data_IF_588004329804
#
_entry.id   IF_588004329804
#
_cell.length_a   1.000
_cell.length_b   1.000
_cell.length_c   1.000
_cell.angle_alpha   90.00
_cell.angle_beta   90.00
_cell.angle_gamma   90.00
#
_symmetry.space_group_name_H-M   'P 1'
#
loop_
_entity.id
_entity.type
_entity.pdbx_description
1 polymer ?
#
# COMPACT_ATOMS: atom_id res chain seq x y z
N UNK A 1 6.92 -18.79 16.02
CA UNK A 1 5.85 -18.42 14.96
C UNK A 1 5.11 -17.38 15.77
N UNK A 2 5.57 -15.71 15.62
CA UNK A 2 4.75 -15.24 16.30
C UNK A 2 4.44 -14.11 15.21
N UNK A 3 5.03 -14.43 14.11
CA UNK A 3 4.51 -12.81 12.56
C UNK A 3 3.41 -13.04 11.91
N UNK A 4 2.98 -14.54 12.16
CA UNK A 4 1.54 -15.21 11.46
C UNK A 4 0.48 -13.66 11.25
N UNK A 5 0.86 -13.37 12.38
CA UNK A 5 -0.71 -12.29 12.40
C UNK A 5 -0.30 -10.98 11.60
N UNK A 6 1.27 -10.52 11.75
CA UNK A 6 1.40 -9.66 10.78
C UNK A 6 1.69 -9.54 9.28
N UNK A 7 1.88 -11.22 9.15
CA UNK A 7 2.21 -11.71 7.63
C UNK A 7 0.50 -11.45 6.69
N UNK A 8 -0.43 -11.97 7.47
CA UNK A 8 -1.67 -12.26 7.24
C UNK A 8 -2.15 -10.85 7.01
N UNK A 9 -2.00 -9.59 8.11
CA UNK A 9 -2.31 -8.22 7.41
C UNK A 9 -2.13 -7.62 6.30
N UNK A 10 -0.36 -8.31 6.20
CA UNK A 10 0.37 -7.47 5.14
C UNK A 10 -0.65 -7.90 4.36
N UNK A 11 -0.77 -9.70 3.76
CA UNK A 11 -1.47 -10.10 2.63
C UNK A 11 -2.82 -9.83 2.47
N UNK A 12 -3.75 -9.39 3.31
CA UNK A 12 -5.01 -8.59 3.52
C UNK A 12 -4.60 -7.31 2.76
N UNK A 13 -3.60 -6.72 3.22
CA UNK A 13 -3.21 -5.22 2.41
C UNK A 13 -3.06 -5.04 1.19
N UNK A 14 -1.93 -5.88 0.75
CA UNK A 14 -1.95 -6.64 -0.63
C UNK A 14 -3.03 -7.05 -1.40
N UNK A 15 -3.68 -7.94 -1.16
CA UNK A 15 -4.75 -8.57 -2.22
C UNK A 15 -6.05 -7.39 -2.29
N UNK A 16 -6.46 -6.36 -0.92
CA UNK A 16 -7.07 -5.17 -0.90
C UNK A 16 -6.25 -4.48 -2.17
N UNK A 17 -4.81 -3.91 -1.91
CA UNK A 17 -4.82 -3.59 -2.56
C UNK A 17 -4.82 -3.34 -4.60
N UNK A 18 -4.13 -4.51 -4.52
CA UNK A 18 -4.67 -5.88 -6.02
C UNK A 18 -5.71 -5.22 -6.49
N UNK A 19 -6.82 -5.38 -5.84
CA UNK A 19 -8.11 -5.46 -6.13
C UNK A 19 -9.03 -4.09 -6.80
N UNK A 20 -8.51 -3.12 -5.65
CA UNK A 20 -8.39 -1.61 -5.71
C UNK A 20 -7.77 -0.78 -6.76
N UNK A 21 -6.74 -1.12 -6.91
CA UNK A 21 -5.80 -0.65 -8.50
C UNK A 21 -6.62 -1.07 -9.63
N UNK A 22 -6.85 -2.75 -9.73
CA UNK A 22 -7.48 -3.34 -10.63
C UNK A 22 -9.07 -2.57 -11.00
N UNK A 23 -8.92 -1.97 -10.67
CA UNK A 23 -10.79 -1.27 -10.03
C UNK A 23 -10.55 0.61 -11.02
N UNK A 24 -9.11 0.81 -10.78
CA UNK A 24 -8.65 2.16 -11.35
C UNK A 24 -8.21 2.02 -12.42
N UNK A 25 -6.85 0.50 -12.97
CA UNK A 25 -6.55 0.58 -13.83
C UNK A 25 -5.71 -0.92 -13.74
N UNK A 26 -6.81 -1.91 -14.28
CA UNK A 26 -6.83 -2.68 -14.98
C UNK A 26 -5.63 -3.93 -15.25
N UNK A 27 -4.96 -2.52 -15.78
CA UNK A 27 -3.20 -3.10 -16.47
C UNK A 27 -1.81 -2.45 -15.99
N UNK A 28 -2.47 -2.22 -14.48
CA UNK A 28 -1.39 -2.17 -13.87
C UNK A 28 -1.24 -3.40 -12.58
N UNK A 29 0.08 -4.09 -12.72
CA UNK A 29 -0.25 -5.61 -11.73
C UNK A 29 0.83 -4.41 -10.44
N UNK A 30 0.13 -5.13 -9.14
CA UNK A 30 1.04 -4.78 -7.98
C UNK A 30 1.40 -5.90 -7.55
N UNK A 31 2.88 -5.77 -6.88
CA UNK A 31 3.92 -6.83 -6.72
C UNK A 31 3.92 -6.11 -5.41
N UNK A 32 4.83 -7.53 -4.34
CA UNK A 32 4.97 -7.30 -3.13
C UNK A 32 6.59 -6.56 -2.81
N UNK A 33 6.86 -5.87 -2.79
CA UNK A 33 8.06 -5.62 -2.54
C UNK A 33 8.72 -5.76 -4.10
N UNK A 34 8.67 -5.76 -5.02
CA UNK A 34 9.20 -5.83 -6.62
C UNK A 34 9.19 -4.88 -7.25
N UNK A 35 9.69 -4.52 -7.95
CA UNK A 35 9.39 -3.62 -9.03
C UNK A 35 9.94 -4.01 -10.39
N UNK A 36 9.94 -3.98 -11.13
CA UNK A 36 11.15 -4.52 -12.35
C UNK A 36 11.35 -3.12 -13.04
N UNK A 37 12.32 -3.01 -13.63
CA UNK A 37 12.90 -1.60 -14.30
C UNK A 37 12.65 -2.25 -15.86
N UNK A 38 12.41 -3.07 -15.93
CA UNK A 38 12.44 -3.47 -17.78
C UNK A 38 11.09 -2.95 -18.48
N UNK A 39 11.21 -1.98 -19.52
CA UNK A 39 10.61 -1.19 -20.10
C UNK A 39 9.28 -1.47 -20.84
N UNK A 40 9.15 -2.86 -21.02
CA UNK A 40 8.25 -3.09 -21.90
C UNK A 40 7.25 -3.98 -20.68
N UNK A 41 7.98 -3.67 -19.53
CA UNK A 41 6.66 -4.59 -18.00
C UNK A 41 6.02 -2.73 -17.81
N UNK A 42 6.57 -1.91 -17.97
CA UNK A 42 5.64 -0.78 -16.91
C UNK A 42 4.35 -0.06 -18.20
N UNK A 43 3.63 0.14 -17.28
CA UNK A 43 3.66 0.69 -15.64
C UNK A 43 3.43 -0.67 -14.56
N UNK A 44 3.67 -0.37 -13.68
CA UNK A 44 3.65 -1.44 -12.72
C UNK A 44 3.56 -0.92 -10.89
N UNK A 45 2.83 -1.68 -9.99
CA UNK A 45 3.36 -1.13 -8.88
C UNK A 45 4.01 -2.02 -8.12
N UNK A 46 4.28 -1.63 -6.88
CA UNK A 46 5.08 -2.45 -5.72
C UNK A 46 4.61 -1.59 -4.34
N UNK A 47 4.15 -2.19 -3.73
CA UNK A 47 3.67 -2.38 -2.21
C UNK A 47 4.77 -2.67 -1.76
N UNK A 48 5.59 -2.19 -0.69
CA UNK A 48 6.81 -1.86 0.64
C UNK A 48 6.26 -1.57 1.74
N UNK A 49 6.33 -2.54 2.69
CA UNK A 49 6.94 -2.06 4.15
C UNK A 49 7.19 -1.19 4.76
N UNK A 50 7.31 -0.29 5.32
CA UNK A 50 7.92 0.67 5.87
C UNK A 50 8.30 -0.19 7.66
N UNK A 51 9.57 0.42 7.74
CA UNK A 51 9.67 -0.17 9.27
C UNK A 51 9.11 0.48 10.13
N UNK A 52 8.68 -0.12 11.69
CA UNK A 52 7.21 0.31 12.59
C UNK A 52 6.36 -0.80 12.33
N UNK A 53 6.07 -1.57 11.56
CA UNK A 53 5.16 -2.53 11.44
C UNK A 53 5.44 -3.61 12.55
N UNK A 54 4.13 -4.50 12.58
CA UNK A 54 4.03 -5.59 13.63
C UNK A 54 3.02 -5.19 14.45
N UNK A 55 3.23 -5.69 15.65
CA UNK A 55 2.93 -5.60 17.28
C UNK A 55 3.39 -4.13 17.53
N UNK A 56 2.40 -3.47 18.13
CA UNK A 56 3.28 -2.09 18.68
C UNK A 56 2.75 -2.32 20.65
N UNK A 57 1.28 -3.09 20.70
CA UNK A 57 1.23 -2.51 22.05
C UNK A 57 0.15 -3.95 22.26
N UNK A 58 0.38 -4.42 23.40
CA UNK A 58 -1.23 -5.39 24.05
C UNK A 58 -1.53 -5.17 25.27
N UNK A 59 -2.91 -4.89 25.09
CA UNK A 59 -3.92 -4.42 26.42
C UNK A 59 -3.90 -5.54 27.17
N UNK A 60 -4.28 -5.40 28.33
CA UNK A 60 -4.35 -6.23 30.03
C UNK A 60 -5.83 -7.62 29.28
N UNK A 61 -6.46 -6.70 28.00
CA UNK A 61 -7.71 -7.70 27.89
C UNK A 61 -7.09 -8.59 26.20
N UNK A 62 -5.79 -8.34 26.28
CA UNK A 62 -5.33 -9.50 24.88
C UNK A 62 -5.84 -8.69 23.30
N UNK A 63 -6.11 -7.53 23.75
CA UNK A 63 -5.88 -6.89 22.24
C UNK A 63 -4.78 -5.97 21.89
N UNK A 64 -4.41 -6.25 20.77
CA UNK A 64 -3.00 -5.85 20.16
C UNK A 64 -3.55 -4.51 18.86
N UNK A 65 -2.48 -3.78 19.39
CA UNK A 65 -2.46 -2.68 18.11
C UNK A 65 -1.49 -3.36 17.09
N UNK A 66 -2.00 -3.19 15.97
CA UNK A 66 -0.90 -3.08 14.69
C UNK A 66 -0.59 -2.20 13.49
N UNK A 67 0.41 -1.53 13.78
CA UNK A 67 0.64 -0.76 12.48
C UNK A 67 1.02 -1.40 11.63
N UNK A 68 0.93 -1.19 10.30
CA UNK A 68 1.05 -1.43 9.08
C UNK A 68 1.20 -0.45 8.36
N UNK A 69 2.44 0.77 8.48
CA UNK A 69 3.08 1.33 7.80
C UNK A 69 3.54 0.86 6.60
N UNK A 70 2.96 1.79 5.32
CA UNK A 70 3.69 0.86 3.93
C UNK A 70 3.67 2.06 2.92
N UNK A 71 4.30 1.83 2.04
CA UNK A 71 4.17 2.67 0.59
C UNK A 71 3.89 2.30 -0.66
N UNK A 72 2.94 2.87 -1.64
CA UNK A 72 2.66 1.97 -2.96
C UNK A 72 3.38 2.53 -3.88
N UNK A 73 4.27 2.45 -4.53
CA UNK A 73 5.07 2.93 -5.93
C UNK A 73 4.86 3.23 -7.31
N UNK A 74 4.45 3.88 -8.25
CA UNK A 74 3.97 3.49 -9.66
C UNK A 74 5.40 3.61 -10.18
N UNK A 75 5.92 2.78 -11.13
CA UNK A 75 6.75 3.01 -11.81
C UNK A 75 6.33 2.92 -13.10
N UNK A 76 6.88 3.70 -14.33
CA UNK A 76 6.06 4.53 -15.47
C UNK A 76 7.67 4.73 -16.33
N UNK A 77 7.53 4.47 -18.00
CA UNK A 77 8.33 4.92 -18.78
C UNK A 77 8.03 6.58 -18.86
N UNK A 78 8.01 7.42 -17.98
CA UNK A 78 7.40 8.98 -18.72
C UNK A 78 7.95 9.63 -19.48
N UNK A 79 7.47 9.93 -19.91
CA UNK A 79 8.10 11.10 -21.62
C UNK A 79 7.82 12.39 -21.33
N UNK A 80 6.57 12.62 -21.02
CA UNK A 80 6.24 13.96 -21.01
C UNK A 80 4.94 13.94 -19.59
N UNK A 81 4.94 15.75 -19.56
CA UNK A 81 4.12 16.27 -18.72
C UNK A 81 2.56 15.24 -18.25
N UNK A 82 2.34 15.24 -19.21
CA UNK A 82 0.53 14.58 -18.83
C UNK A 82 1.02 12.68 -18.44
N UNK A 83 1.89 12.19 -19.00
CA UNK A 83 1.92 10.95 -18.34
C UNK A 83 2.23 11.07 -16.81
N UNK A 84 3.09 12.07 -16.51
CA UNK A 84 3.21 12.12 -14.71
C UNK A 84 1.75 12.40 -14.21
N UNK A 85 1.58 13.55 -15.11
CA UNK A 85 -0.17 14.26 -14.09
C UNK A 85 -1.23 12.82 -13.99
N UNK A 86 -0.89 11.82 -15.02
CA UNK A 86 -1.89 10.65 -15.22
C UNK A 86 -1.24 9.62 -14.23
N UNK A 87 0.10 9.64 -13.63
CA UNK A 87 0.65 8.54 -12.46
C UNK A 87 -0.01 9.39 -11.17
N UNK A 88 0.35 10.56 -11.36
CA UNK A 88 -0.57 11.21 -9.93
C UNK A 88 -1.69 10.93 -9.65
N UNK A 89 -2.51 11.24 -10.39
CA UNK A 89 -3.96 10.82 -10.35
C UNK A 89 -4.35 9.67 -9.80
N UNK A 90 -3.81 8.58 -10.85
CA UNK A 90 -4.00 6.86 -10.38
C UNK A 90 -3.28 6.42 -9.18
N UNK A 91 -2.05 7.01 -8.78
CA UNK A 91 -2.27 6.75 -7.39
C UNK A 91 -3.05 7.22 -6.29
N UNK A 92 -3.98 8.82 -6.79
CA UNK A 92 -4.34 9.56 -5.80
C UNK A 92 -6.12 8.41 -5.80
N UNK A 93 -6.24 7.86 -7.01
CA UNK A 93 -7.73 7.29 -6.63
C UNK A 93 -7.13 6.12 -6.16
N UNK A 94 -6.41 5.51 -6.44
CA UNK A 94 -6.21 4.04 -5.60
C UNK A 94 -5.76 4.41 -4.38
N UNK A 95 -5.61 5.31 -3.80
CA UNK A 95 -5.23 5.63 -2.48
C UNK A 95 -6.56 6.04 -1.76
N UNK A 96 -7.42 6.88 -2.62
CA UNK A 96 -8.35 7.46 -1.84
C UNK A 96 -9.67 6.28 -1.80
N UNK A 97 -9.56 5.14 -2.75
CA UNK A 97 -10.42 4.10 -3.04
C UNK A 97 -10.37 3.15 -1.98
N UNK A 98 -8.65 2.86 -1.65
CA UNK A 98 -8.00 1.99 -0.65
C UNK A 98 -8.65 2.93 0.81
N UNK A 99 -8.11 3.50 0.82
CA UNK A 99 -8.98 4.23 2.60
C UNK A 99 -10.47 3.67 2.36
N UNK A 100 -11.04 4.33 1.93
CA UNK A 100 -12.48 4.15 2.07
C UNK A 100 -12.85 2.26 2.35
N UNK A 101 -11.93 1.17 1.67
CA UNK A 101 -12.38 0.17 1.81
C UNK A 101 -11.49 -0.95 2.91
N UNK A 102 -10.35 -0.30 3.57
CA UNK A 102 -9.21 -0.38 4.01
C UNK A 102 -9.72 -0.50 5.70
N UNK A 103 -10.93 0.04 6.27
CA UNK A 103 -11.25 -0.07 7.23
C UNK A 103 -11.72 -1.43 8.54
N UNK A 104 -11.76 -1.99 7.73
CA UNK A 104 -12.26 -3.45 8.30
C UNK A 104 -11.70 -4.51 7.66
N UNK A 105 -10.58 -5.42 7.91
CA UNK A 105 -10.12 -6.57 7.46
C UNK A 105 -10.24 -7.62 7.91
N UNK A 106 -10.02 -8.91 8.13
CA UNK A 106 -10.53 -10.13 8.37
C UNK A 106 -9.78 -10.48 9.56
N UNK A 107 -10.47 -10.12 11.02
CA UNK A 107 -9.48 -10.05 12.07
C UNK A 107 -9.17 -8.86 12.40
N UNK A 108 -9.19 -7.95 12.06
CA UNK A 108 -8.51 -6.58 12.21
C UNK A 108 -9.90 -5.64 11.97
N UNK A 109 -9.94 -4.27 12.65
CA UNK A 109 -10.35 -3.05 12.64
C UNK A 109 -9.78 -1.82 12.91
N UNK A 110 -9.67 -0.51 11.82
CA UNK A 110 -8.82 0.21 12.22
C UNK A 110 -8.75 0.56 13.73
N UNK A 111 -7.88 0.87 14.31
CA UNK A 111 -7.66 1.79 15.27
C UNK A 111 -8.09 3.14 15.33
N UNK A 112 -7.61 3.87 14.55
CA UNK A 112 -7.79 4.77 13.91
C UNK A 112 -8.21 4.97 12.40
N UNK A 113 -8.50 6.69 11.78
CA UNK A 113 -8.67 6.90 10.70
C UNK A 113 -7.74 6.83 9.58
N UNK A 114 -7.76 5.44 8.53
CA UNK A 114 -6.69 5.56 7.99
C UNK A 114 -5.92 6.80 7.37
N UNK A 115 -4.90 6.90 6.31
CA UNK A 115 -4.61 7.94 6.35
C UNK A 115 -3.28 7.87 4.84
N UNK A 116 -3.21 8.67 3.42
CA UNK A 116 -2.37 8.55 2.98
C UNK A 116 -1.76 9.94 2.69
N UNK A 117 -0.70 10.19 2.16
CA UNK A 117 -0.08 11.53 1.29
C UNK A 117 -0.44 11.79 0.27
N UNK A 118 0.08 12.84 -0.04
CA UNK A 118 -0.36 13.10 -1.53
C UNK A 118 1.18 12.62 -2.24
N UNK A 119 0.84 11.73 -3.68
CA UNK A 119 1.62 11.23 -4.69
C UNK A 119 2.80 12.15 -4.70
N UNK A 120 4.06 12.02 -5.03
CA UNK A 120 5.35 12.59 -5.42
C UNK A 120 5.69 11.82 -6.28
N UNK A 121 6.92 12.53 -7.20
CA UNK A 121 8.41 11.89 -7.57
C UNK A 121 9.14 11.48 -6.52
N UNK A 122 9.36 9.99 -6.60
CA UNK A 122 10.12 9.75 -5.39
C UNK A 122 11.93 9.71 -6.24
N UNK A 123 11.80 9.19 -7.60
CA UNK A 123 12.92 9.31 -8.66
C UNK A 123 12.96 9.19 -9.72
N UNK A 124 13.55 9.82 -10.48
CA UNK A 124 13.81 9.99 -12.01
C UNK A 124 14.76 8.87 -12.42
N UNK A 125 14.82 7.82 -13.24
CA UNK A 125 15.94 7.20 -14.01
C UNK A 125 16.50 7.99 -15.38
N UNK A 126 16.77 7.30 -16.26
CA UNK A 126 17.22 7.72 -17.98
C UNK A 126 15.50 6.75 -18.23
N UNK A 127 15.43 5.44 -18.07
CA UNK A 127 14.35 4.61 -18.57
C UNK A 127 12.85 4.38 -17.83
N UNK A 128 12.96 5.31 -16.92
CA UNK A 128 11.98 5.01 -15.79
C UNK A 128 11.35 6.23 -14.87
N UNK A 129 10.71 6.48 -14.20
CA UNK A 129 10.03 7.45 -13.00
C UNK A 129 9.68 6.95 -12.06
N UNK A 130 9.41 6.86 -10.88
CA UNK A 130 8.66 6.04 -9.48
C UNK A 130 8.21 7.56 -8.95
N UNK A 131 6.77 7.36 -8.54
CA UNK A 131 5.97 7.96 -7.99
C UNK A 131 5.46 6.87 -6.89
N UNK A 132 5.38 8.07 -5.77
CA UNK A 132 5.10 7.32 -4.77
C UNK A 132 3.93 8.10 -3.40
N UNK A 133 3.16 7.03 -2.90
CA UNK A 133 2.14 7.69 -1.68
C UNK A 133 2.56 6.82 -0.78
N UNK A 134 2.58 7.21 0.11
CA UNK A 134 2.72 6.31 1.51
C UNK A 134 1.54 6.40 2.22
N UNK A 135 1.24 5.27 3.01
CA UNK A 135 0.02 5.42 3.81
C UNK A 135 0.58 4.83 5.37
N UNK A 136 -0.21 4.94 6.00
CA UNK A 136 -0.26 5.54 7.81
C UNK A 136 -1.23 4.32 7.96
N UNK A 137 -1.31 3.21 8.44
CA UNK A 137 -2.62 2.60 8.90
C UNK A 137 -2.33 2.22 10.23
N UNK A 138 -3.10 1.30 11.28
CA UNK A 138 -3.31 1.19 12.51
C UNK A 138 -4.04 0.28 12.71
N UNK A 139 -4.12 -1.19 12.73
CA UNK A 139 -5.49 -2.02 13.27
C UNK A 139 -5.53 -2.60 15.01
N UNK A 140 -6.47 -3.34 15.31
CA UNK A 140 -6.75 -3.51 16.49
C UNK A 140 -7.28 -4.66 16.23
N UNK A 141 -6.46 -5.77 16.51
CA UNK A 141 -6.78 -7.48 16.76
C UNK A 141 -7.23 -7.55 18.17
N UNK A 142 -8.85 -8.14 17.79
CA UNK A 142 -9.08 -8.67 19.18
C UNK A 142 -8.55 -10.00 19.37
N UNK A 143 -8.28 -10.19 21.32
CA UNK A 143 -7.59 -11.45 21.45
C UNK A 143 -8.02 -12.75 21.41
N UNK A 144 -6.96 -13.41 21.14
CA UNK A 144 -7.13 -14.57 20.92
C UNK A 144 -6.82 -15.64 21.86
N UNK A 145 -8.19 -16.47 22.06
CA UNK A 145 -8.38 -17.16 23.55
C UNK A 145 -7.49 -18.40 23.00
#
# INVERSE_FOLDING_TARGET
>A
MTNGHDQHLATQVLDLMEEVVAGVDASIPVRFEELSAEPGKLPRMMLQLKDGGGEESRYISGEVLCPIPFNLTLRIAANDQQERLDAAEVLSKAASDFLDACVVLDGYVAYKRPTAGVPYCLGRAEAFEDWQVSFDLKYKRAATL
#
